data_IF_925693593339
#
_entry.id   IF_925693593339
#
_cell.length_a   1.000
_cell.length_b   1.000
_cell.length_c   1.000
_cell.angle_alpha   90.00
_cell.angle_beta   90.00
_cell.angle_gamma   90.00
#
_symmetry.space_group_name_H-M   'P 1'
#
loop_
_entity.id
_entity.type
_entity.pdbx_description
1 polymer ?
#
# COMPACT_ATOMS: atom_id res chain seq x y z
N UNK A 1 21.45 13.81 19.27
CA UNK A 1 19.95 13.66 18.55
C UNK A 1 19.76 14.05 17.51
N UNK A 2 20.32 15.40 17.04
CA UNK A 2 20.68 15.18 15.61
C UNK A 2 21.60 14.96 14.48
N UNK A 3 22.39 14.71 15.58
CA UNK A 3 23.41 14.29 14.96
C UNK A 3 23.44 12.85 14.98
N UNK A 4 22.87 11.64 15.47
CA UNK A 4 22.43 10.16 14.96
C UNK A 4 21.91 10.94 13.52
N UNK A 5 20.67 11.47 13.84
CA UNK A 5 20.20 11.47 12.40
C UNK A 5 20.44 12.31 10.94
N UNK A 6 21.76 12.88 11.63
CA UNK A 6 22.60 13.27 10.19
C UNK A 6 23.52 11.89 9.64
N UNK A 7 23.94 11.40 10.59
CA UNK A 7 25.15 10.80 10.37
C UNK A 7 24.66 8.99 10.15
N UNK A 8 23.00 8.90 9.97
CA UNK A 8 22.60 7.66 9.54
C UNK A 8 22.92 6.24 10.42
N UNK A 9 23.35 6.54 11.28
CA UNK A 9 24.14 5.55 11.94
C UNK A 9 22.90 4.75 13.01
N UNK A 10 21.54 5.30 12.64
CA UNK A 10 20.36 4.69 13.34
C UNK A 10 19.77 3.41 11.86
N UNK A 11 20.59 3.47 10.99
CA UNK A 11 19.85 3.14 9.87
C UNK A 11 20.92 1.36 9.24
N UNK A 12 21.05 0.45 9.89
CA UNK A 12 21.83 -0.32 9.61
C UNK A 12 20.79 -1.47 8.67
N UNK A 13 21.62 -2.76 8.21
CA UNK A 13 21.44 -3.35 6.88
C UNK A 13 19.70 -4.43 7.67
N UNK A 14 19.91 -4.71 8.66
CA UNK A 14 18.88 -5.18 9.77
C UNK A 14 17.54 -4.12 10.11
N UNK A 15 17.69 -3.48 10.00
CA UNK A 15 16.20 -2.45 10.56
C UNK A 15 16.19 -1.77 8.76
N UNK A 16 16.58 -2.06 7.65
CA UNK A 16 16.22 -1.86 6.41
C UNK A 16 15.41 -2.82 6.07
N UNK A 17 15.67 -4.16 6.39
CA UNK A 17 15.24 -5.30 6.40
C UNK A 17 13.97 -5.74 6.93
N UNK A 18 14.28 -5.67 8.19
CA UNK A 18 12.73 -5.45 8.81
C UNK A 18 11.61 -4.40 8.55
N UNK A 19 12.24 -2.85 8.52
CA UNK A 19 11.12 -2.41 7.75
C UNK A 19 10.31 -2.53 6.25
N UNK A 20 11.27 -3.02 5.49
CA UNK A 20 11.23 -3.60 3.95
C UNK A 20 9.98 -4.83 4.45
N UNK A 21 10.42 -6.12 4.44
CA UNK A 21 9.59 -7.03 5.00
C UNK A 21 8.10 -6.67 5.97
N UNK A 22 8.36 -5.45 6.77
CA UNK A 22 6.71 -5.10 7.21
C UNK A 22 6.08 -4.50 6.67
N UNK A 23 6.66 -3.67 5.53
CA UNK A 23 5.81 -2.69 4.17
C UNK A 23 5.44 -4.11 3.08
N UNK A 24 6.27 -5.07 2.96
CA UNK A 24 5.86 -6.04 2.07
C UNK A 24 4.67 -6.91 3.09
N UNK A 25 4.59 -7.32 3.75
CA UNK A 25 3.75 -7.97 4.77
C UNK A 25 2.44 -6.93 4.97
N UNK A 26 2.41 -5.68 4.90
CA UNK A 26 1.00 -5.00 5.00
C UNK A 26 0.75 -4.72 3.74
N UNK A 27 1.36 -4.96 2.68
CA UNK A 27 1.34 -4.37 1.31
C UNK A 27 0.43 -5.94 0.91
N UNK A 28 0.78 -7.06 1.15
CA UNK A 28 0.04 -8.25 0.55
C UNK A 28 -1.29 -8.35 1.45
N UNK A 29 -1.11 -8.07 3.27
CA UNK A 29 -2.05 -8.04 3.57
C UNK A 29 -3.57 -6.80 3.04
N UNK A 30 -2.98 -5.63 2.69
CA UNK A 30 -3.74 -5.40 2.07
C UNK A 30 -4.69 -5.30 0.95
N UNK A 31 -3.70 -5.95 -0.02
CA UNK A 31 -4.06 -6.44 -1.31
C UNK A 31 -4.95 -7.46 -1.22
N UNK A 32 -4.52 -8.53 -0.19
CA UNK A 32 -5.65 -9.47 0.21
C UNK A 32 -7.18 -9.47 0.57
N UNK A 33 -7.00 -8.35 1.82
CA UNK A 33 -8.59 -7.45 1.89
C UNK A 33 -9.31 -7.04 1.06
N UNK A 34 -8.56 -6.25 -0.12
CA UNK A 34 -9.38 -5.67 -1.13
C UNK A 34 -9.67 -6.69 -1.65
N UNK A 35 -9.02 -7.54 -2.67
CA UNK A 35 -9.72 -8.74 -3.56
C UNK A 35 -10.91 -9.62 -2.00
N UNK A 36 -9.98 -10.08 -1.12
CA UNK A 36 -11.03 -11.34 -0.59
C UNK A 36 -12.39 -10.03 -0.29
N UNK A 37 -12.53 -8.96 -0.29
CA UNK A 37 -14.01 -8.40 0.22
C UNK A 37 -15.03 -7.83 -1.31
N UNK A 38 -14.33 -7.83 -1.94
CA UNK A 38 -14.50 -7.12 -3.47
C UNK A 38 -15.70 -8.33 -3.98
N UNK A 39 -16.54 -7.66 -4.29
CA UNK A 39 -17.13 -8.19 -4.81
C UNK A 39 -17.13 -8.40 -6.94
N UNK A 40 -16.17 -9.58 -7.38
CA UNK A 40 -15.83 -9.56 -8.75
C UNK A 40 -14.87 -8.20 -8.74
N UNK A 41 -14.95 -7.07 -9.74
CA UNK A 41 -14.07 -6.24 -10.07
C UNK A 41 -14.61 -4.58 -9.48
N UNK A 42 -15.37 -4.82 -7.80
CA UNK A 42 -16.00 -4.24 -7.71
C UNK A 42 -15.37 -4.03 -5.90
N UNK A 43 -15.05 -3.20 -5.30
CA UNK A 43 -14.60 -2.70 -3.82
C UNK A 43 -15.55 -3.51 -3.24
N UNK A 44 -15.66 -3.49 -1.78
CA UNK A 44 -16.78 -3.18 -0.89
C UNK A 44 -17.72 -1.50 -1.05
N UNK A 45 -16.66 -0.92 -1.33
CA UNK A 45 -17.15 0.60 -1.37
C UNK A 45 -17.40 1.27 -2.76
N UNK A 46 -18.10 0.00 -4.03
CA UNK A 46 -18.21 0.33 -5.11
C UNK A 46 -17.15 0.87 -6.07
N UNK A 47 -15.98 0.80 -5.84
CA UNK A 47 -14.75 1.63 -6.57
C UNK A 47 -14.01 0.18 -7.35
N UNK A 48 -14.00 0.15 -8.56
CA UNK A 48 -13.35 -0.35 -9.76
C UNK A 48 -11.89 -0.53 -8.88
N UNK A 49 -11.90 -1.91 -8.53
CA UNK A 49 -10.47 -2.31 -8.30
C UNK A 49 -9.34 -3.25 -9.40
N UNK A 50 -9.61 -2.79 -10.97
CA UNK A 50 -9.34 -2.93 -11.95
C UNK A 50 -8.55 -2.04 -12.79
N UNK A 51 -7.59 -1.39 -13.38
CA UNK A 51 -7.51 -0.09 -13.67
C UNK A 51 -8.41 -0.05 -15.16
N UNK A 52 -8.80 -0.96 -15.86
CA UNK A 52 -9.77 -1.03 -16.49
C UNK A 52 -10.85 -0.24 -15.89
N UNK A 53 -11.35 1.01 -16.67
CA UNK A 53 -12.32 1.58 -16.81
C UNK A 53 -12.68 2.60 -15.14
N UNK A 54 -11.32 2.51 -14.23
CA UNK A 54 -10.85 3.48 -13.25
C UNK A 54 -10.53 4.59 -13.78
N UNK A 55 -10.64 5.32 -14.88
CA UNK A 55 -10.24 6.75 -15.21
C UNK A 55 -12.04 6.72 -15.55
N UNK A 56 -12.63 6.27 -16.06
CA UNK A 56 -13.67 6.74 -16.14
C UNK A 56 -14.91 7.10 -15.22
N UNK A 57 -14.85 6.20 -13.90
CA UNK A 57 -15.21 6.03 -12.27
C UNK A 57 -14.83 6.92 -11.81
N UNK A 58 -13.50 7.97 -12.21
CA UNK A 58 -12.75 8.59 -11.86
C UNK A 58 -13.43 10.00 -12.52
N UNK A 59 -13.98 10.30 -13.52
CA UNK A 59 -14.06 11.27 -14.20
C UNK A 59 -15.62 11.10 -13.76
N UNK A 60 -16.45 10.56 -13.01
CA UNK A 60 -17.60 11.00 -12.43
C UNK A 60 -17.75 11.00 -10.95
N UNK A 61 -16.91 11.54 -10.76
CA UNK A 61 -16.86 11.67 -9.43
C UNK A 61 -16.71 13.32 -9.39
N UNK A 62 -16.58 14.14 -10.48
CA UNK A 62 -16.32 15.40 -10.53
C UNK A 62 -17.80 16.01 -10.45
#
# INVERSE_FOLDING_TARGET
MLSSLRDGNWLGIERTRRIATIMLGLGVLWLALLWGTADGTIDRFGRPVGADFSQVYAAGQM
#
